data_IF_512179861373
#
_entry.id   IF_512179861373
#
_cell.length_a   1.000
_cell.length_b   1.000
_cell.length_c   1.000
_cell.angle_alpha   90.00
_cell.angle_beta   90.00
_cell.angle_gamma   90.00
#
_symmetry.space_group_name_H-M   'P 1'
#
loop_
_entity.id
_entity.type
_entity.pdbx_description
1 polymer ?
#
# COMPACT_ATOMS: atom_id res chain seq x y z
N UNK A 1 -7.70 -4.19 -8.29
CA UNK A 1 -8.50 -5.51 -8.66
C UNK A 1 -7.57 -6.77 -8.80
N UNK A 2 -7.85 -8.02 -8.41
CA UNK A 2 -7.60 -9.17 -8.71
C UNK A 2 -7.20 -9.57 -9.59
N UNK A 3 -5.82 -10.76 -10.19
CA UNK A 3 -5.35 -11.49 -10.73
C UNK A 3 -5.39 -12.53 -11.01
N UNK A 4 -5.67 -13.44 -11.91
CA UNK A 4 -5.77 -15.01 -11.83
C UNK A 4 -4.51 -15.76 -10.14
N UNK A 5 -3.25 -14.81 -10.70
CA UNK A 5 -2.03 -15.04 -9.20
C UNK A 5 -2.52 -15.15 -8.07
N UNK A 6 -3.46 -14.33 -8.10
CA UNK A 6 -3.64 -13.60 -6.18
C UNK A 6 -4.25 -14.70 -5.88
N UNK A 7 -4.99 -15.58 -6.62
CA UNK A 7 -5.86 -16.68 -6.07
C UNK A 7 -5.22 -17.76 -5.08
N UNK A 8 -3.68 -17.43 -5.85
CA UNK A 8 -2.68 -18.93 -4.49
C UNK A 8 -2.75 -18.44 -3.12
N UNK A 9 -3.37 -17.78 -3.02
CA UNK A 9 -3.65 -16.95 -1.39
C UNK A 9 -4.55 -17.87 -0.82
N UNK A 10 -5.41 -18.86 -1.53
CA UNK A 10 -6.66 -19.19 -0.76
C UNK A 10 -6.16 -20.69 -0.57
N UNK A 11 -6.99 -21.30 0.25
CA UNK A 11 -6.05 -22.51 0.69
C UNK A 11 -7.11 -23.48 -0.36
N UNK A 12 -8.05 -23.32 -0.80
CA UNK A 12 -8.56 -24.21 -2.27
C UNK A 12 -7.45 -24.53 -3.39
N UNK A 13 -7.08 -23.36 -3.43
CA UNK A 13 -5.76 -23.03 -4.51
C UNK A 13 -4.99 -24.47 -5.03
N UNK A 14 -4.61 -25.11 -3.86
CA UNK A 14 -3.76 -25.69 -3.32
C UNK A 14 -4.29 -27.27 -4.45
N UNK A 15 -5.68 -27.58 -4.17
CA UNK A 15 -6.12 -28.23 -5.51
C UNK A 15 -6.40 -27.82 -6.69
N UNK A 16 -5.32 -27.20 -7.31
CA UNK A 16 -5.72 -26.40 -8.55
C UNK A 16 -4.53 -26.78 -9.40
N UNK A 17 -4.89 -27.47 -10.29
CA UNK A 17 -2.99 -27.72 -11.36
C UNK A 17 -3.24 -26.80 -12.52
N UNK A 18 -2.29 -26.17 -12.58
CA UNK A 18 -2.46 -25.18 -14.09
C UNK A 18 -1.83 -26.53 -15.40
N UNK A 19 -2.91 -26.66 -15.85
CA UNK A 19 -3.15 -27.41 -17.49
C UNK A 19 -2.52 -26.15 -18.61
N UNK A 20 -2.56 -25.25 -18.93
CA UNK A 20 -2.22 -24.38 -20.35
C UNK A 20 -2.60 -22.88 -20.07
N UNK A 21 -1.95 -22.31 -20.47
CA UNK A 21 -1.80 -21.00 -20.49
C UNK A 21 -1.35 -20.31 -19.85
N UNK A 22 -0.08 -20.82 -19.39
CA UNK A 22 0.51 -20.30 -18.04
C UNK A 22 0.60 -18.65 -18.16
N UNK A 23 1.46 -17.96 -19.22
CA UNK A 23 1.40 -16.76 -19.39
C UNK A 23 0.34 -15.89 -19.22
N UNK A 24 -0.99 -16.14 -19.11
CA UNK A 24 -2.18 -15.66 -18.64
C UNK A 24 -2.51 -15.28 -16.99
N UNK A 25 -1.43 -15.88 -16.28
CA UNK A 25 -2.21 -16.09 -14.87
C UNK A 25 -2.26 -14.78 -14.14
N UNK A 26 -1.70 -13.76 -14.84
CA UNK A 26 -1.74 -11.86 -14.34
C UNK A 26 -3.06 -11.43 -15.14
N UNK A 27 -4.06 -12.07 -16.13
CA UNK A 27 -5.47 -11.57 -16.23
C UNK A 27 -6.60 -11.55 -15.18
N UNK A 28 -7.20 -9.82 -15.64
CA UNK A 28 -7.93 -9.45 -13.82
C UNK A 28 -8.99 -10.55 -14.00
N UNK A 29 -9.20 -10.74 -12.41
CA UNK A 29 -10.94 -11.52 -12.34
C UNK A 29 -11.56 -9.74 -12.21
N UNK A 30 -12.99 -10.11 -12.78
CA UNK A 30 -13.84 -9.08 -12.69
C UNK A 30 -15.17 -10.05 -11.75
N UNK A 31 -15.35 -10.99 -11.87
CA UNK A 31 -16.60 -11.95 -11.73
C UNK A 31 -16.25 -13.42 -11.99
N UNK A 32 -16.88 -14.48 -11.14
CA UNK A 32 -17.36 -15.63 -11.76
C UNK A 32 -18.44 -16.56 -12.23
N UNK A 33 -18.32 -16.70 -13.12
CA UNK A 33 -19.24 -17.40 -13.86
C UNK A 33 -19.26 -19.29 -14.20
N UNK A 34 -20.71 -20.10 -13.95
CA UNK A 34 -20.42 -21.09 -14.12
C UNK A 34 -20.67 -21.38 -15.45
N UNK A 35 -20.04 -22.18 -16.44
CA UNK A 35 -20.52 -23.06 -17.75
C UNK A 35 -20.79 -24.15 -17.57
N UNK A 36 -22.30 -24.67 -17.99
CA UNK A 36 -23.07 -25.77 -17.87
C UNK A 36 -24.07 -26.29 -19.05
N UNK A 37 -25.11 -25.21 -18.83
CA UNK A 37 -26.12 -25.42 -19.92
C UNK A 37 -25.52 -24.36 -21.30
N UNK A 38 -24.98 -23.16 -21.37
CA UNK A 38 -24.71 -22.58 -21.84
C UNK A 38 -23.47 -23.27 -22.78
N UNK A 39 -22.81 -24.40 -22.48
CA UNK A 39 -22.51 -25.16 -23.40
C UNK A 39 -23.22 -26.56 -23.97
N UNK A 40 -24.47 -26.27 -23.90
CA UNK A 40 -25.14 -27.05 -24.47
C UNK A 40 -25.58 -26.62 -25.59
N UNK A 41 -26.16 -25.23 -25.15
CA UNK A 41 -27.09 -24.18 -26.45
C UNK A 41 -26.01 -23.18 -27.25
N UNK A 42 -24.83 -23.18 -26.73
CA UNK A 42 -23.85 -23.00 -27.56
C UNK A 42 -24.15 -21.38 -27.19
N UNK A 43 -24.70 -20.62 -26.35
CA UNK A 43 -25.12 -19.09 -25.96
C UNK A 43 -24.37 -18.34 -24.69
N UNK A 44 -23.89 -17.57 -25.01
CA UNK A 44 -22.68 -16.95 -24.36
C UNK A 44 -23.12 -15.66 -23.83
N UNK A 45 -24.36 -14.98 -23.72
CA UNK A 45 -24.55 -13.64 -23.60
C UNK A 45 -24.48 -13.25 -22.26
N UNK A 46 -24.09 -13.98 -21.47
CA UNK A 46 -23.90 -13.81 -19.76
C UNK A 46 -22.58 -13.78 -19.50
N UNK A 47 -21.52 -13.92 -20.38
CA UNK A 47 -20.39 -14.27 -20.50
C UNK A 47 -20.01 -12.79 -20.55
N UNK A 48 -18.55 -12.54 -19.71
CA UNK A 48 -18.32 -11.08 -19.98
C UNK A 48 -16.46 -10.82 -19.76
N UNK A 49 -16.23 -10.09 -20.25
CA UNK A 49 -14.61 -9.76 -20.01
C UNK A 49 -14.53 -9.76 -18.53
N UNK A 50 -12.87 -10.29 -18.29
CA UNK A 50 -12.69 -10.91 -17.06
C UNK A 50 -13.38 -12.01 -16.22
N UNK A 51 -14.66 -13.01 -16.26
CA UNK A 51 -15.00 -13.65 -15.73
C UNK A 51 -13.89 -14.84 -15.38
N UNK A 52 -13.91 -15.31 -14.33
CA UNK A 52 -13.92 -16.47 -13.82
C UNK A 52 -14.64 -17.89 -14.03
N UNK A 53 -14.16 -18.79 -15.15
CA UNK A 53 -15.19 -19.83 -15.34
C UNK A 53 -14.90 -21.03 -14.93
N UNK A 54 -15.56 -21.39 -14.18
CA UNK A 54 -16.21 -22.70 -13.72
C UNK A 54 -16.89 -23.55 -14.44
N UNK A 55 -16.12 -24.99 -14.83
CA UNK A 55 -17.01 -25.74 -15.31
C UNK A 55 -16.92 -27.08 -14.82
N UNK A 56 -17.97 -28.31 -15.02
CA UNK A 56 -17.21 -29.61 -15.27
C UNK A 56 -17.44 -30.55 -16.32
N UNK A 57 -17.34 -29.38 -17.33
CA UNK A 57 -18.01 -30.16 -19.09
C UNK A 57 -19.03 -31.03 -19.11
N UNK A 58 -19.73 -31.40 -18.33
CA UNK A 58 -20.98 -32.22 -18.83
C UNK A 58 -21.47 -32.20 -20.08
N UNK A 59 -21.45 -30.54 -20.29
CA UNK A 59 -22.10 -30.56 -21.83
C UNK A 59 -21.47 -31.05 -22.95
N UNK A 60 -20.15 -31.68 -22.64
CA UNK A 60 -18.93 -32.52 -23.96
C UNK A 60 -18.65 -33.95 -23.44
N UNK A 61 -19.14 -34.33 -22.04
CA UNK A 61 -19.05 -35.81 -21.82
C UNK A 61 -19.25 -36.88 -22.97
N UNK A 62 -20.52 -36.59 -23.77
CA UNK A 62 -20.64 -37.91 -24.81
C UNK A 62 -20.28 -37.00 -26.22
N UNK A 63 -19.93 -35.68 -25.82
CA UNK A 63 -19.59 -35.05 -27.29
C UNK A 63 -17.85 -34.02 -26.91
N UNK A 64 -17.04 -34.60 -27.27
CA UNK A 64 -15.69 -33.83 -26.78
C UNK A 64 -15.35 -32.71 -27.66
N UNK A 65 -15.90 -33.13 -28.93
CA UNK A 65 -15.63 -31.82 -30.20
C UNK A 65 -16.17 -30.63 -29.57
N UNK A 66 -17.27 -30.38 -28.66
CA UNK A 66 -17.63 -29.17 -28.16
C UNK A 66 -17.33 -28.51 -27.48
N UNK A 67 -15.50 -28.53 -26.78
CA UNK A 67 -15.06 -28.28 -26.15
C UNK A 67 -14.29 -27.25 -26.77
N UNK A 68 -13.86 -27.61 -28.16
CA UNK A 68 -12.72 -26.60 -28.70
C UNK A 68 -13.82 -25.38 -28.92
N UNK A 69 -14.80 -25.60 -29.38
CA UNK A 69 -15.57 -24.05 -30.17
C UNK A 69 -16.30 -22.92 -28.67
N UNK A 70 -16.85 -23.94 -27.80
CA UNK A 70 -16.92 -23.18 -25.98
C UNK A 70 -15.26 -22.48 -26.16
N UNK A 71 -14.69 -23.16 -25.81
CA UNK A 71 -12.98 -21.97 -25.60
C UNK A 71 -13.00 -21.59 -26.43
N UNK A 72 -13.09 -21.60 -28.02
CA UNK A 72 -12.71 -20.58 -28.54
C UNK A 72 -13.70 -19.03 -28.66
N UNK A 73 -14.86 -19.25 -28.29
CA UNK A 73 -15.94 -18.53 -27.36
C UNK A 73 -15.91 -17.98 -26.40
N UNK A 74 -15.05 -18.44 -25.49
CA UNK A 74 -14.62 -17.62 -24.05
C UNK A 74 -13.43 -17.34 -24.20
N UNK A 75 -12.59 -17.19 -25.01
CA UNK A 75 -11.25 -16.60 -25.50
C UNK A 75 -11.71 -15.30 -26.20
N UNK A 76 -12.70 -15.14 -27.23
CA UNK A 76 -13.29 -14.14 -27.71
C UNK A 76 -13.72 -13.26 -26.82
N UNK A 77 -14.71 -13.68 -25.84
CA UNK A 77 -15.31 -12.31 -24.85
C UNK A 77 -13.97 -12.12 -23.78
N UNK A 78 -12.72 -12.57 -23.84
CA UNK A 78 -11.61 -12.27 -23.20
C UNK A 78 -12.07 -13.02 -21.77
N UNK A 79 -12.62 -13.52 -20.91
CA UNK A 79 -12.68 -14.55 -20.17
C UNK A 79 -11.03 -14.55 -19.45
N UNK A 80 -11.44 -14.35 -18.15
CA UNK A 80 -10.00 -14.22 -17.24
C UNK A 80 -8.81 -15.81 -17.12
N UNK A 81 -9.99 -17.04 -16.93
CA UNK A 81 -9.40 -18.36 -16.44
C UNK A 81 -10.26 -19.46 -16.75
N UNK A 82 -10.13 -20.75 -16.85
CA UNK A 82 -11.31 -21.76 -16.75
C UNK A 82 -10.89 -23.17 -15.86
N UNK A 83 -11.20 -23.01 -14.98
CA UNK A 83 -11.39 -24.10 -14.16
C UNK A 83 -12.18 -24.99 -13.91
N UNK A 84 -11.60 -26.24 -14.29
CA UNK A 84 -12.66 -27.37 -14.57
C UNK A 84 -12.63 -28.46 -13.72
N UNK A 85 -13.52 -29.17 -13.20
CA UNK A 85 -13.60 -30.16 -12.21
C UNK A 85 -13.61 -31.15 -12.77
N UNK A 86 -12.54 -31.92 -12.10
CA UNK A 86 -12.28 -33.44 -12.90
C UNK A 86 -13.21 -34.42 -12.92
N UNK A 87 -14.30 -34.44 -13.46
CA UNK A 87 -15.61 -35.28 -13.42
C UNK A 87 -15.12 -36.50 -14.66
N UNK A 88 -15.24 -35.55 -15.15
CA UNK A 88 -15.35 -36.45 -16.85
C UNK A 88 -14.07 -36.30 -17.33
N UNK A 89 -13.17 -35.17 -16.94
CA UNK A 89 -12.18 -35.23 -18.23
C UNK A 89 -10.80 -35.10 -17.11
N UNK A 90 -9.54 -35.60 -17.01
CA UNK A 90 -8.43 -35.31 -16.85
C UNK A 90 -7.80 -34.85 -17.58
N UNK A 91 -7.88 -34.62 -19.04
CA UNK A 91 -7.28 -34.53 -19.98
C UNK A 91 -7.75 -33.63 -21.01
N UNK A 92 -7.19 -32.52 -21.72
CA UNK A 92 -7.96 -31.78 -22.78
C UNK A 92 -7.21 -32.60 -24.16
N UNK A 93 -8.22 -32.19 -25.59
CA UNK A 93 -7.72 -32.36 -26.33
C UNK A 93 -6.38 -31.61 -27.18
N UNK A 94 -5.54 -31.69 -27.87
CA UNK A 94 -4.20 -31.00 -28.28
C UNK A 94 -4.78 -29.04 -28.96
N UNK A 95 -5.61 -29.43 -29.74
CA UNK A 95 -6.32 -28.29 -30.35
C UNK A 95 -6.87 -27.64 -28.99
N UNK A 96 -7.31 -28.07 -28.15
CA UNK A 96 -7.84 -26.85 -27.00
C UNK A 96 -6.29 -26.35 -26.40
N UNK A 97 -5.47 -27.31 -25.60
CA UNK A 97 -4.40 -26.84 -24.99
C UNK A 97 -3.43 -25.93 -25.61
N UNK A 98 -3.12 -26.17 -27.58
CA UNK A 98 -2.76 -24.88 -28.17
C UNK A 98 -3.21 -23.74 -28.32
N UNK A 99 -4.39 -24.16 -28.58
CA UNK A 99 -5.46 -22.48 -28.33
C UNK A 99 -5.39 -22.19 -27.40
N UNK A 100 -5.54 -22.26 -26.08
CA UNK A 100 -5.39 -21.83 -24.69
C UNK A 100 -3.82 -21.01 -24.70
N UNK A 101 -2.92 -21.74 -25.01
CA UNK A 101 -1.33 -20.89 -24.72
C UNK A 101 -1.34 -20.05 -26.16
N UNK A 102 -1.61 -20.32 -27.05
CA UNK A 102 -1.76 -19.08 -28.20
C UNK A 102 -2.67 -17.58 -27.46
N UNK A 103 -3.46 -17.78 -27.28
CA UNK A 103 -4.12 -16.78 -25.93
C UNK A 103 -3.64 -16.45 -24.82
N UNK A 104 -2.91 -16.89 -24.50
CA UNK A 104 -2.50 -17.55 -22.99
C UNK A 104 -3.59 -16.73 -21.70
N UNK A 105 -4.47 -17.71 -21.97
CA UNK A 105 -6.18 -18.31 -21.54
C UNK A 105 -5.35 -19.41 -20.21
N UNK A 106 -5.09 -19.08 -18.64
CA UNK A 106 -5.15 -19.88 -18.01
C UNK A 106 -6.24 -21.15 -18.20
N UNK A 107 -5.98 -22.95 -18.07
CA UNK A 107 -7.04 -23.51 -17.95
C UNK A 107 -6.93 -24.14 -16.64
N UNK A 108 -7.36 -24.24 -15.42
CA UNK A 108 -6.98 -24.91 -14.29
C UNK A 108 -7.71 -26.33 -14.38
N UNK A 109 -7.42 -27.39 -13.63
CA UNK A 109 -7.54 -28.69 -12.89
C UNK A 109 -7.67 -28.94 -11.60
N UNK A 110 -9.13 -28.81 -10.84
CA UNK A 110 -8.58 -28.99 -9.92
C UNK A 110 -10.07 -30.13 -9.29
N UNK A 111 -9.27 -30.68 -8.42
CA UNK A 111 -10.80 -31.94 -7.46
C UNK A 111 -10.38 -31.80 -6.13
N UNK A 112 -11.63 -32.58 -5.47
CA UNK A 112 -12.21 -32.22 -4.13
C UNK A 112 -12.37 -31.29 -3.21
N UNK A 113 -12.42 -29.78 -3.83
CA UNK A 113 -13.43 -29.02 -3.67
C UNK A 113 -14.90 -28.67 -4.25
N UNK A 114 -15.63 -28.19 -3.48
CA UNK A 114 -16.81 -27.16 -3.83
C UNK A 114 -16.61 -26.26 -4.50
N UNK A 115 -17.56 -26.49 -5.79
CA UNK A 115 -17.58 -25.26 -6.49
C UNK A 115 -18.08 -24.11 -5.79
N UNK A 116 -19.05 -23.92 -5.14
CA UNK A 116 -19.95 -23.05 -4.19
C UNK A 116 -18.57 -22.72 -3.38
N UNK A 117 -17.65 -23.07 -2.85
CA UNK A 117 -16.81 -22.76 -1.92
C UNK A 117 -15.73 -21.95 -2.63
N UNK A 118 -15.29 -22.02 -3.60
CA UNK A 118 -14.62 -21.19 -4.81
C UNK A 118 -14.92 -20.00 -5.25
N UNK A 119 -16.45 -20.36 -5.52
CA UNK A 119 -17.36 -19.14 -5.82
C UNK A 119 -17.14 -17.90 -4.69
N UNK A 120 -17.79 -18.87 -3.66
CA UNK A 120 -17.82 -17.65 -2.45
C UNK A 120 -16.55 -17.03 -1.75
N UNK A 121 -15.42 -17.59 -1.87
CA UNK A 121 -14.03 -17.41 -1.46
C UNK A 121 -13.81 -16.24 -2.58
N UNK A 122 -13.72 -16.28 -3.65
CA UNK A 122 -13.26 -15.29 -5.51
C UNK A 122 -14.61 -14.25 -4.92
N UNK A 123 -15.70 -14.32 -4.96
CA UNK A 123 -16.18 -12.81 -4.71
C UNK A 123 -16.38 -12.69 -3.64
N UNK A 124 -16.32 -12.98 -2.48
CA UNK A 124 -16.07 -11.87 -1.35
C UNK A 124 -14.75 -11.48 -1.33
N UNK A 125 -13.79 -11.74 -2.35
CA UNK A 125 -12.17 -11.21 -2.48
C UNK A 125 -12.77 -10.56 -3.37
N UNK A 126 -13.31 -10.53 -4.49
CA UNK A 126 -13.69 -8.83 -5.07
C UNK A 126 -14.42 -8.33 -4.30
N UNK A 127 -15.45 -8.06 -3.59
CA UNK A 127 -16.25 -7.32 -2.70
C UNK A 127 -15.29 -6.65 -1.69
N UNK A 128 -14.30 -7.23 -1.37
CA UNK A 128 -13.28 -6.70 0.20
C UNK A 128 -12.46 -5.96 -0.87
N UNK A 129 -11.78 -6.52 -1.90
CA UNK A 129 -11.20 -5.58 -3.18
C UNK A 129 -11.88 -4.30 -2.73
N UNK A 130 -12.95 -4.12 -3.54
CA UNK A 130 -13.63 -3.24 -4.04
C UNK A 130 -13.56 -2.31 -2.87
N UNK A 131 -14.15 -2.54 -1.97
CA UNK A 131 -14.27 -1.81 -0.24
C UNK A 131 -12.94 -1.06 0.01
N UNK A 132 -12.05 -1.88 0.18
CA UNK A 132 -10.63 -1.57 0.32
C UNK A 132 -10.28 -0.43 -0.50
N UNK A 133 -10.47 -0.73 -1.71
CA UNK A 133 -9.86 0.61 -2.71
C UNK A 133 -10.96 1.57 -2.36
N UNK A 134 -12.30 1.77 -2.06
CA UNK A 134 -12.96 2.85 -2.18
C UNK A 134 -12.37 3.53 -0.43
N UNK A 135 -12.04 2.81 0.43
CA UNK A 135 -11.38 3.32 1.66
C UNK A 135 -10.32 3.81 1.68
N UNK A 136 -9.20 3.35 0.93
CA UNK A 136 -7.89 3.89 0.42
C UNK A 136 -8.13 5.22 -0.26
N UNK A 137 -9.18 5.15 -0.98
CA UNK A 137 -9.25 6.71 -2.19
C UNK A 137 -10.44 7.83 -1.21
N UNK A 138 -10.80 7.54 0.28
CA UNK A 138 -11.75 8.24 1.01
C UNK A 138 -10.53 8.89 2.09
N UNK A 139 -9.39 8.48 2.22
CA UNK A 139 -8.72 7.93 3.52
C UNK A 139 -7.20 9.11 2.55
N UNK A 140 -7.40 9.18 1.19
CA UNK A 140 -6.78 10.06 0.46
C UNK A 140 -7.12 11.23 0.52
N UNK A 141 -8.30 11.79 -0.08
CA UNK A 141 -9.15 12.49 -0.18
C UNK A 141 -9.35 13.49 1.41
N UNK A 142 -9.32 12.48 2.33
CA UNK A 142 -9.44 13.07 3.65
C UNK A 142 -8.08 13.99 3.91
N UNK A 143 -7.15 13.22 3.44
CA UNK A 143 -5.62 13.56 3.52
C UNK A 143 -4.94 14.60 3.15
N UNK A 144 -5.19 14.50 1.65
CA UNK A 144 -5.06 15.26 0.91
C UNK A 144 -5.41 16.39 0.22
N UNK A 145 -6.58 16.68 0.08
CA UNK A 145 -8.12 18.16 0.04
C UNK A 145 -7.69 18.89 0.91
N UNK A 146 -8.01 20.05 0.40
CA UNK A 146 -8.58 21.14 1.62
C UNK A 146 -9.87 21.42 1.55
N UNK A 147 -10.95 20.60 1.52
CA UNK A 147 -12.03 20.52 2.14
C UNK A 147 -12.62 19.19 2.09
N UNK A 148 -12.09 18.19 2.59
CA UNK A 148 -12.57 17.10 3.16
C UNK A 148 -13.96 16.65 3.99
N UNK A 149 -14.25 17.30 4.25
CA UNK A 149 -15.52 17.66 5.27
C UNK A 149 -16.77 16.18 4.90
N UNK A 150 -16.95 16.10 3.19
CA UNK A 150 -17.82 15.14 2.82
C UNK A 150 -17.06 13.50 3.13
N UNK A 151 -15.75 13.59 2.32
CA UNK A 151 -15.15 12.25 2.69
C UNK A 151 -14.97 12.21 3.86
N UNK A 152 -14.22 12.76 5.04
CA UNK A 152 -14.42 12.75 6.54
C UNK A 152 -15.51 12.36 7.18
N UNK A 153 -17.02 12.75 6.51
CA UNK A 153 -18.18 11.65 7.06
C UNK A 153 -18.29 10.77 6.76
N UNK A 154 -18.38 10.11 5.50
CA UNK A 154 -17.65 8.95 4.63
C UNK A 154 -16.96 8.01 5.45
N UNK A 155 -15.65 8.69 5.81
CA UNK A 155 -14.91 7.77 6.31
C UNK A 155 -15.29 7.22 8.21
N UNK A 156 -15.96 8.52 8.53
CA UNK A 156 -16.04 8.12 9.58
C UNK A 156 -17.25 7.26 9.90
N UNK A 157 -18.33 7.27 9.25
CA UNK A 157 -19.43 6.27 9.15
C UNK A 157 -19.31 5.00 8.73
N UNK A 158 -17.87 4.65 8.02
CA UNK A 158 -17.15 3.14 7.97
C UNK A 158 -16.45 3.35 9.18
N UNK A 159 -15.42 3.56 10.08
CA UNK A 159 -14.71 3.14 10.88
C UNK A 159 -15.24 3.35 12.41
N UNK A 160 -15.67 4.50 12.28
CA UNK A 160 -15.55 5.21 14.07
C UNK A 160 -16.77 4.39 14.42
N UNK A 161 -16.81 3.61 15.68
CA UNK A 161 -17.90 3.04 16.24
C UNK A 161 -18.69 4.56 17.17
N UNK A 162 -19.95 3.99 17.42
CA UNK A 162 -21.19 4.94 18.34
C UNK A 162 -20.45 5.24 19.28
N UNK A 163 -20.75 6.74 20.29
CA UNK A 163 -20.47 7.03 21.32
C UNK A 163 -18.88 6.92 21.26
N UNK A 164 -17.82 7.55 20.25
CA UNK A 164 -16.53 7.55 20.48
C UNK A 164 -16.11 9.10 19.60
N UNK A 165 -15.27 9.46 20.55
CA UNK A 165 -15.01 11.52 20.47
C UNK A 165 -13.59 11.71 19.84
N UNK A 166 -12.46 10.24 20.27
CA UNK A 166 -11.20 10.71 19.92
C UNK A 166 -10.92 9.28 19.32
N UNK A 167 -9.38 9.93 18.38
CA UNK A 167 -8.89 8.61 17.88
C UNK A 167 -7.16 8.39 18.03
N UNK A 168 -6.61 7.35 17.92
CA UNK A 168 -5.11 7.28 17.87
C UNK A 168 -5.22 6.59 16.59
N UNK A 169 -3.79 6.64 15.81
CA UNK A 169 -3.97 5.65 14.79
C UNK A 169 -2.26 5.29 15.03
N UNK A 170 -2.10 4.07 13.96
CA UNK A 170 -1.05 2.85 13.63
C UNK A 170 -0.94 2.54 12.52
N UNK A 171 0.30 3.44 11.56
CA UNK A 171 0.85 2.72 10.35
C UNK A 171 2.17 1.45 10.16
N UNK A 172 1.56 0.21 9.84
CA UNK A 172 2.72 -0.43 9.16
C UNK A 172 2.90 -1.09 8.34
N UNK A 173 4.17 -1.15 8.15
CA UNK A 173 4.63 -1.37 6.43
C UNK A 173 5.67 -3.01 6.95
N UNK A 174 5.99 -3.64 5.68
CA UNK A 174 6.57 -4.90 5.69
C UNK A 174 7.97 -4.29 4.86
N UNK A 175 9.27 -4.33 5.87
CA UNK A 175 10.72 -3.34 5.12
C UNK A 175 10.69 -4.80 3.76
N UNK A 176 10.68 -5.70 4.17
CA UNK A 176 10.96 -6.62 3.22
C UNK A 176 9.93 -7.14 2.00
N UNK A 177 8.59 -7.13 1.76
CA UNK A 177 7.83 -6.99 0.94
C UNK A 177 8.12 -5.60 0.21
N UNK A 178 8.44 -6.12 -0.97
CA UNK A 178 8.59 -5.34 -2.65
C UNK A 178 6.62 -5.33 -3.03
N UNK A 179 6.00 -6.28 -2.35
CA UNK A 179 4.61 -6.37 -2.91
C UNK A 179 3.43 -6.07 -1.69
N UNK A 180 2.23 -5.29 -1.98
CA UNK A 180 0.97 -5.36 -1.44
C UNK A 180 0.76 -6.64 -0.79
N UNK A 181 0.81 -7.50 -1.90
CA UNK A 181 -0.31 -8.76 -1.60
C UNK A 181 1.04 -9.70 -0.91
N UNK A 182 1.70 -9.54 0.04
CA UNK A 182 2.66 -10.17 0.83
C UNK A 182 1.70 -9.90 2.33
N UNK A 183 1.39 -8.75 2.53
CA UNK A 183 0.93 -7.94 3.44
C UNK A 183 -0.40 -8.75 3.91
N UNK A 184 -1.43 -8.02 3.07
CA UNK A 184 -2.50 -9.28 2.42
C UNK A 184 -2.55 -10.37 2.61
N UNK A 185 -1.93 -11.08 1.80
CA UNK A 185 -1.40 -12.52 2.16
C UNK A 185 -1.69 -12.94 3.54
N UNK A 186 -0.86 -12.15 4.95
CA UNK A 186 -0.52 -12.75 5.96
C UNK A 186 -1.31 -11.91 6.56
N UNK A 187 -2.52 -11.11 6.67
CA UNK A 187 -3.74 -10.67 6.93
C UNK A 187 -4.91 -11.84 6.48
N UNK A 188 -4.74 -12.02 5.72
CA UNK A 188 -6.00 -13.03 5.24
C UNK A 188 -5.72 -14.53 5.77
N UNK A 189 -4.56 -14.80 5.53
CA UNK A 189 -4.44 -16.51 6.21
C UNK A 189 -4.45 -16.21 7.89
N UNK A 190 -4.53 -15.30 8.67
CA UNK A 190 -4.58 -15.40 10.15
C UNK A 190 -6.29 -14.62 10.36
N UNK A 191 -6.75 -14.08 9.66
CA UNK A 191 -8.38 -14.52 9.69
C UNK A 191 -8.82 -12.71 9.96
N UNK A 192 -7.76 -11.76 10.15
CA UNK A 192 -7.50 -10.23 10.55
C UNK A 192 -8.38 -9.39 10.03
N UNK A 193 -9.04 -9.82 8.63
CA UNK A 193 -9.73 -9.22 7.84
C UNK A 193 -11.30 -9.89 7.82
N UNK A 194 -11.24 -10.70 8.89
CA UNK A 194 -12.82 -11.11 8.78
C UNK A 194 -13.11 -11.42 10.11
N UNK A 195 -14.50 -11.70 10.30
CA UNK A 195 -15.55 -11.17 11.27
C UNK A 195 -14.89 -11.40 12.83
N UNK A 196 -13.73 -12.78 13.22
CA UNK A 196 -13.92 -13.14 14.37
C UNK A 196 -12.80 -12.05 15.50
N UNK A 197 -11.99 -11.06 14.49
CA UNK A 197 -11.06 -10.31 14.93
C UNK A 197 -11.81 -9.08 15.73
N UNK A 198 -12.55 -8.46 14.98
CA UNK A 198 -13.91 -7.42 15.02
C UNK A 198 -14.41 -7.37 16.55
N UNK A 199 -14.58 -8.60 16.59
CA UNK A 199 -15.51 -8.85 17.68
C UNK A 199 -14.55 -8.75 19.28
N UNK A 200 -12.99 -8.72 19.22
CA UNK A 200 -12.05 -8.79 20.25
C UNK A 200 -11.65 -6.89 20.25
N UNK A 201 -11.87 -6.50 19.27
CA UNK A 201 -11.20 -5.11 19.05
C UNK A 201 -12.05 -4.19 18.47
N UNK A 202 -13.41 -3.77 19.34
CA UNK A 202 -14.79 -3.31 19.04
C UNK A 202 -14.38 -1.81 18.66
N UNK A 203 -13.43 -1.28 19.06
CA UNK A 203 -12.75 -0.11 19.11
C UNK A 203 -11.52 0.16 18.28
N UNK A 204 -11.57 -0.64 17.20
CA UNK A 204 -9.91 -0.74 16.33
C UNK A 204 -11.14 -1.15 14.78
N UNK A 205 -10.12 0.03 13.85
CA UNK A 205 -10.25 -0.28 12.57
C UNK A 205 -9.16 -0.46 11.64
N UNK A 206 -9.01 -1.84 10.70
CA UNK A 206 -8.37 -1.79 9.98
C UNK A 206 -8.60 -1.94 8.40
N UNK A 207 -7.81 -1.42 7.80
CA UNK A 207 -7.36 -0.78 6.31
C UNK A 207 -6.20 -1.31 5.42
N UNK A 208 -6.26 -2.12 4.40
CA UNK A 208 -5.11 -1.66 3.30
C UNK A 208 -5.22 -0.56 2.97
N UNK A 209 -3.62 0.15 3.18
CA UNK A 209 -3.67 1.74 2.57
C UNK A 209 -1.95 1.79 2.11
N UNK A 210 -1.97 1.82 0.67
CA UNK A 210 -0.84 1.76 0.13
C UNK A 210 -0.43 0.50 -0.09
N UNK A 211 1.47 0.52 0.94
CA UNK A 211 2.31 -0.03 0.99
C UNK A 211 2.04 -0.89 2.50
N UNK A 212 1.03 -0.52 3.11
CA UNK A 212 0.97 -0.83 4.70
C UNK A 212 -0.34 -1.14 4.93
N UNK A 213 -0.32 -1.34 6.23
CA UNK A 213 -1.71 -1.66 7.17
C UNK A 213 -1.93 0.08 7.87
N UNK A 214 -3.27 0.55 7.74
CA UNK A 214 -3.76 1.83 8.40
C UNK A 214 -4.17 1.19 10.00
N UNK A 215 -4.27 1.37 11.14
CA UNK A 215 -5.18 1.54 11.99
C UNK A 215 -5.43 2.20 12.88
N UNK A 216 -6.61 2.40 13.22
CA UNK A 216 -7.43 3.25 14.09
C UNK A 216 -8.11 2.95 15.13
N UNK A 217 -7.51 3.62 16.28
CA UNK A 217 -8.16 2.85 17.48
C UNK A 217 -9.07 4.38 17.72
N UNK A 218 -10.18 3.98 18.35
CA UNK A 218 -11.08 4.43 18.86
C UNK A 218 -11.40 4.64 20.47
N UNK A 219 -11.80 6.12 20.86
CA UNK A 219 -12.20 5.71 22.06
C UNK A 219 -13.05 6.74 23.21
N UNK A 220 -14.04 6.65 23.85
CA UNK A 220 -14.86 7.15 24.49
C UNK A 220 -14.07 8.94 25.02
N UNK A 221 -12.89 8.67 25.83
CA UNK A 221 -12.03 9.37 26.89
C UNK A 221 -11.21 9.71 26.39
N UNK A 222 -10.35 10.97 26.62
CA UNK A 222 -8.69 10.93 26.38
C UNK A 222 -7.93 10.11 27.02
N UNK A 223 -6.98 9.60 26.57
CA UNK A 223 -6.08 8.65 27.14
C UNK A 223 -4.74 9.08 27.03
N UNK A 224 -4.00 8.42 28.36
CA UNK A 224 -2.64 8.79 28.51
C UNK A 224 -1.71 8.47 27.88
N UNK A 225 -0.84 8.72 26.74
CA UNK A 225 0.09 8.23 26.28
C UNK A 225 0.61 6.69 26.97
N UNK A 226 0.71 6.11 27.96
CA UNK A 226 0.96 5.19 28.19
C UNK A 226 -0.49 4.14 28.11
N UNK A 227 -1.19 4.49 28.02
CA UNK A 227 -2.23 3.95 28.16
C UNK A 227 -2.59 3.63 26.39
N UNK A 228 -2.16 4.49 25.80
CA UNK A 228 -2.70 4.52 24.16
C UNK A 228 -1.64 3.82 24.03
N UNK A 229 -0.24 2.94 24.49
CA UNK A 229 0.78 2.19 23.99
C UNK A 229 0.74 1.12 24.66
N UNK A 230 -0.22 0.86 26.12
CA UNK A 230 -0.72 -0.14 26.09
C UNK A 230 -1.64 -1.15 24.99
N UNK A 231 -2.68 -0.45 24.98
CA UNK A 231 -3.69 -0.73 23.91
C UNK A 231 -3.10 -1.13 22.14
N UNK A 232 -2.12 -0.67 21.70
CA UNK A 232 -1.46 -0.69 20.62
C UNK A 232 -0.87 -2.26 20.61
N UNK A 233 0.00 -2.32 22.03
CA UNK A 233 0.67 -3.68 22.21
C UNK A 233 -0.20 -4.45 22.59
N UNK A 234 -1.32 -4.40 23.12
CA UNK A 234 -2.49 -5.70 23.24
C UNK A 234 -2.75 -6.00 21.61
N UNK A 235 -2.98 -4.98 21.24
CA UNK A 235 -3.79 -5.18 19.75
C UNK A 235 -2.64 -5.68 18.55
N UNK A 236 -1.78 -5.28 18.50
CA UNK A 236 -0.54 -5.90 17.74
C UNK A 236 -0.28 -7.51 18.51
N UNK A 237 -0.28 -7.60 19.80
CA UNK A 237 0.14 -9.34 20.01
C UNK A 237 -0.74 -9.99 19.60
N UNK A 238 -2.30 -9.29 20.22
CA UNK A 238 -3.91 -10.45 19.29
C UNK A 238 -4.07 -10.48 17.87
N UNK A 239 -3.21 -9.25 16.77
CA UNK A 239 -3.06 -9.56 15.61
C UNK A 239 -1.69 -10.43 14.77
N UNK A 240 -0.98 -10.74 16.00
CA UNK A 240 0.45 -11.38 15.58
C UNK A 240 1.18 -10.40 14.91
N UNK A 241 1.41 -9.50 14.74
CA UNK A 241 1.57 -8.04 13.69
C UNK A 241 3.15 -7.84 14.45
N UNK A 242 3.66 -8.64 15.62
CA UNK A 242 4.65 -7.90 16.79
C UNK A 242 6.10 -7.36 15.26
N UNK A 243 6.91 -6.25 16.32
CA UNK A 243 7.51 -6.00 15.67
C UNK A 243 9.06 -6.13 15.35
N UNK A 244 9.41 -7.67 15.07
CA UNK A 244 10.16 -8.65 14.14
C UNK A 244 10.28 -7.54 12.61
N UNK A 245 8.82 -8.17 12.40
CA UNK A 245 9.13 -8.24 11.15
C UNK A 245 8.55 -7.05 10.77
N UNK A 246 8.11 -5.80 11.13
CA UNK A 246 7.55 -5.07 10.49
C UNK A 246 7.98 -3.50 11.16
N UNK A 247 8.00 -3.22 10.22
CA UNK A 247 8.37 -0.97 10.63
C UNK A 247 7.04 -0.25 11.25
N UNK A 248 6.94 -0.14 12.55
CA UNK A 248 5.68 0.85 13.14
C UNK A 248 6.14 2.27 13.40
N UNK A 249 5.05 2.78 13.04
CA UNK A 249 4.83 4.30 13.38
C UNK A 249 3.59 4.40 14.00
N UNK A 250 3.63 5.17 15.22
CA UNK A 250 2.35 5.07 16.03
C UNK A 250 2.19 6.43 16.74
N UNK A 251 0.47 7.03 16.43
CA UNK A 251 0.47 8.11 17.19
C UNK A 251 -0.37 7.91 18.56
N UNK A 252 1.13 8.24 19.34
CA UNK A 252 0.75 7.90 20.92
C UNK A 252 0.28 9.31 21.84
N UNK A 253 -0.92 10.10 20.94
CA UNK A 253 -1.96 11.25 21.16
C UNK A 253 -3.83 10.60 20.96
N UNK A 254 -4.50 10.95 21.72
CA UNK A 254 -5.19 10.86 20.82
C UNK A 254 -6.08 12.12 20.88
N UNK A 255 -6.63 12.04 19.67
CA UNK A 255 -6.66 13.37 19.17
C UNK A 255 -8.18 13.05 18.74
N UNK A 256 -9.59 14.59 18.67
CA UNK A 256 -10.87 14.43 18.21
C UNK A 256 -10.94 13.68 17.20
N UNK A 257 -11.97 13.02 16.96
CA UNK A 257 -12.13 12.12 15.55
C UNK A 257 -12.00 13.35 14.37
N UNK A 258 -12.11 14.48 14.67
CA UNK A 258 -12.75 15.78 13.66
C UNK A 258 -10.91 15.85 13.01
N UNK A 259 -9.90 15.63 13.74
CA UNK A 259 -8.24 15.84 13.22
C UNK A 259 -7.75 14.10 12.87
N UNK A 260 -8.81 13.21 12.78
CA UNK A 260 -8.56 11.92 11.96
C UNK A 260 -7.30 11.72 10.58
N UNK A 261 -6.83 13.20 10.12
CA UNK A 261 -6.59 13.62 8.98
C UNK A 261 -5.36 13.78 9.83
N UNK A 262 -4.95 14.22 10.62
CA UNK A 262 -3.58 14.40 11.79
C UNK A 262 -3.55 13.50 12.09
N UNK A 263 -4.19 12.70 12.98
CA UNK A 263 -3.85 11.50 13.38
C UNK A 263 -3.18 10.53 12.57
N UNK A 264 -4.10 9.98 11.14
CA UNK A 264 -3.68 9.31 10.52
C UNK A 264 -2.03 9.11 9.77
N UNK A 265 -1.72 11.17 9.54
CA UNK A 265 -0.54 11.38 9.30
C UNK A 265 0.39 11.48 10.01
N UNK A 266 0.16 11.41 11.50
CA UNK A 266 1.54 11.61 12.34
C UNK A 266 2.08 10.07 12.25
N UNK A 267 1.13 8.92 12.35
CA UNK A 267 1.50 7.31 12.42
C UNK A 267 2.27 7.55 11.14
N UNK A 268 1.87 7.50 9.78
CA UNK A 268 2.41 7.55 8.34
C UNK A 268 4.21 8.24 8.92
N UNK A 269 3.73 9.29 8.79
CA UNK A 269 5.46 10.00 8.93
C UNK A 269 6.24 9.25 9.50
N UNK A 270 5.76 9.08 11.23
CA UNK A 270 6.44 8.24 11.69
C UNK A 270 6.94 6.66 11.75
N UNK A 271 6.14 5.76 10.56
CA UNK A 271 6.34 4.61 10.04
C UNK A 271 7.66 4.92 9.24
N UNK A 272 7.55 5.91 8.40
CA UNK A 272 8.70 6.71 7.04
C UNK A 272 9.84 6.55 7.91
N UNK A 273 9.69 7.67 9.29
CA UNK A 273 11.25 8.36 10.02
C UNK A 273 12.00 6.94 10.64
N UNK A 274 10.77 5.92 10.96
CA UNK A 274 11.76 5.36 11.34
C UNK A 274 12.15 3.90 10.73
N UNK A 275 11.88 3.96 9.42
CA UNK A 275 12.39 2.91 8.78
C UNK A 275 13.84 4.05 8.08
N UNK A 276 13.75 5.09 7.85
CA UNK A 276 15.09 5.67 7.73
C UNK A 276 16.33 5.59 8.57
N UNK A 277 15.98 5.49 9.88
CA UNK A 277 16.38 4.97 10.78
C UNK A 277 17.14 3.80 11.35
N UNK A 278 16.49 2.72 10.79
CA UNK A 278 16.88 1.41 10.93
C UNK A 278 15.94 0.98 12.24
N UNK A 279 15.28 1.51 12.94
CA UNK A 279 14.42 1.00 13.92
C UNK A 279 13.17 0.35 13.39
N UNK A 280 12.84 -0.61 14.37
CA UNK A 280 11.53 -0.93 13.69
C UNK A 280 10.20 -0.58 14.16
N UNK A 281 10.33 0.38 15.18
CA UNK A 281 9.16 0.74 15.75
C UNK A 281 9.24 1.92 16.39
N UNK A 282 8.74 3.47 16.55
CA UNK A 282 8.69 4.42 16.55
C UNK A 282 7.74 5.10 16.82
N UNK A 283 7.46 6.07 17.68
CA UNK A 283 6.12 6.91 18.33
C UNK A 283 6.44 8.49 17.93
N UNK A 284 5.06 9.04 17.84
CA UNK A 284 4.82 10.13 17.19
C UNK A 284 5.89 11.76 18.15
N UNK A 285 5.57 11.46 19.25
CA UNK A 285 6.41 12.06 20.08
C UNK A 285 7.88 12.05 20.27
N UNK A 286 7.95 11.40 20.34
CA UNK A 286 9.91 11.56 19.86
C UNK A 286 10.38 11.60 18.19
N UNK A 287 9.47 12.24 17.94
CA UNK A 287 9.87 12.42 16.24
C UNK A 287 10.06 13.69 15.92
N UNK A 288 10.00 14.43 16.84
CA UNK A 288 9.81 16.40 16.92
C UNK A 288 9.52 17.02 15.46
N UNK A 289 10.69 17.53 15.27
CA UNK A 289 10.89 18.47 13.90
C UNK A 289 10.73 17.78 12.82
N UNK A 290 11.25 16.00 12.79
CA UNK A 290 11.24 15.23 11.64
C UNK A 290 9.83 14.90 10.89
N UNK A 291 8.97 14.59 11.78
CA UNK A 291 7.87 15.26 11.07
C UNK A 291 6.95 15.90 9.98
N UNK A 292 7.62 17.24 10.52
CA UNK A 292 7.09 18.61 10.63
C UNK A 292 7.83 18.62 8.61
N UNK A 293 9.36 18.49 8.92
CA UNK A 293 10.34 18.28 8.05
C UNK A 293 9.69 17.41 6.73
N UNK A 294 8.93 15.92 6.83
CA UNK A 294 8.19 15.36 5.54
C UNK A 294 7.15 15.84 5.05
N UNK A 295 6.31 16.63 5.90
CA UNK A 295 5.61 16.97 5.74
C UNK A 295 5.60 18.65 4.54
N UNK A 296 6.73 19.21 4.81
CA UNK A 296 7.56 20.47 4.04
C UNK A 296 7.70 19.87 2.50
N UNK A 297 8.61 18.73 2.36
CA UNK A 297 9.50 17.53 1.63
C UNK A 297 8.07 17.32 0.71
N UNK A 298 6.90 16.78 1.07
CA UNK A 298 5.62 16.29 0.18
C UNK A 298 4.81 17.81 -0.19
N UNK A 299 4.70 18.79 0.48
CA UNK A 299 4.03 19.99 -0.42
C UNK A 299 4.61 20.93 -1.25
N UNK A 300 4.29 20.73 -2.36
CA UNK A 300 4.41 21.46 -3.86
C UNK A 300 5.24 22.51 -3.93
N UNK A 301 4.44 23.60 -2.54
CA UNK A 301 5.12 24.88 -3.35
C UNK A 301 6.26 25.26 -2.22
N UNK A 302 6.23 24.80 -1.19
CA UNK A 302 7.66 24.28 -0.04
C UNK A 302 8.83 23.51 -1.20
N UNK A 303 7.79 22.41 -2.01
CA UNK A 303 9.72 21.85 -2.97
C UNK A 303 9.63 22.52 -4.07
N UNK A 304 9.02 23.10 -4.71
CA UNK A 304 9.21 24.25 -5.63
C UNK A 304 10.10 25.32 -5.25
N UNK A 305 9.83 26.20 -3.87
CA UNK A 305 10.49 27.17 -3.28
C UNK A 305 12.11 26.97 -3.20
N UNK A 306 12.13 25.54 -2.12
CA UNK A 306 13.13 24.83 -1.73
C UNK A 306 14.30 24.71 -3.10
N UNK A 307 14.01 23.75 -4.05
CA UNK A 307 14.11 23.33 -5.42
C UNK A 307 14.87 24.65 -5.97
N UNK A 308 14.04 26.09 -6.02
CA UNK A 308 14.37 27.28 -6.52
C UNK A 308 15.89 27.68 -6.31
N UNK A 309 15.50 27.83 -4.87
CA UNK A 309 16.63 27.99 -3.77
C UNK A 309 18.22 27.00 -4.17
N UNK A 310 18.19 26.16 -4.33
CA UNK A 310 18.73 25.00 -4.99
C UNK A 310 19.76 25.55 -5.95
N UNK A 311 18.94 25.51 -7.28
CA UNK A 311 19.24 25.94 -8.49
C UNK A 311 19.80 27.37 -8.06
N UNK A 312 19.73 28.43 -7.48
CA UNK A 312 20.54 29.32 -7.38
C UNK A 312 22.19 28.88 -7.15
N UNK A 313 22.35 28.23 -5.90
CA UNK A 313 23.58 28.07 -5.62
C UNK A 313 24.23 27.04 -6.58
N UNK A 314 23.63 25.93 -7.21
CA UNK A 314 23.88 25.07 -7.97
C UNK A 314 24.48 26.03 -9.14
N UNK A 315 23.60 26.91 -10.00
CA UNK A 315 23.82 27.51 -11.20
C UNK A 315 25.27 28.21 -11.22
N UNK A 316 25.57 29.17 -9.85
CA UNK A 316 26.67 29.72 -8.89
C UNK A 316 27.76 28.77 -8.87
N UNK A 317 27.93 27.79 -8.47
CA UNK A 317 29.01 26.67 -8.25
C UNK A 317 29.03 26.18 -9.61
N UNK A 318 28.37 26.17 -11.01
CA UNK A 318 28.80 25.52 -12.16
C UNK A 318 29.61 26.76 -13.11
N UNK A 319 28.61 28.27 -12.56
CA UNK A 319 29.65 29.49 -13.49
C UNK A 319 30.73 29.92 -13.05
N UNK A 320 31.35 29.30 -11.89
CA UNK A 320 32.60 29.95 -11.06
C UNK A 320 33.25 28.87 -10.14
N UNK A 321 32.98 27.90 -10.69
CA UNK A 321 33.51 26.47 -10.48
C UNK A 321 34.13 26.11 -9.14
N UNK A 322 32.31 26.84 -7.91
CA UNK A 322 32.71 26.38 -6.51
C UNK A 322 32.09 25.58 -6.50
N UNK A 323 32.21 24.90 -4.90
CA UNK A 323 31.72 23.75 -4.60
C UNK A 323 30.47 24.15 -2.98
N UNK A 324 29.70 25.14 -3.30
CA UNK A 324 28.99 25.73 -2.33
C UNK A 324 27.71 24.43 -1.54
N UNK A 325 27.41 23.83 -2.64
CA UNK A 325 26.28 23.07 -2.40
C UNK A 325 26.68 21.99 -1.30
N UNK A 326 27.84 21.26 -1.78
CA UNK A 326 28.34 20.50 -0.84
C UNK A 326 29.34 21.18 0.58
N UNK A 327 29.33 22.20 0.41
CA UNK A 327 29.16 22.90 1.57
C UNK A 327 28.21 23.28 2.52
N UNK A 328 26.92 23.62 2.02
CA UNK A 328 25.94 23.60 2.49
C UNK A 328 25.48 22.02 2.68
N UNK A 329 25.83 21.11 2.15
CA UNK A 329 24.76 19.41 2.81
C UNK A 329 25.70 19.42 4.40
N UNK A 330 27.27 19.49 4.03
CA UNK A 330 28.33 19.33 5.48
C UNK A 330 27.81 20.12 6.54
N UNK A 331 27.69 21.38 6.38
CA UNK A 331 27.26 22.46 7.71
C UNK A 331 26.39 21.95 8.01
N UNK A 332 25.01 21.74 7.17
CA UNK A 332 24.19 20.92 7.84
C UNK A 332 24.15 19.37 8.74
N UNK A 333 24.84 18.92 7.73
CA UNK A 333 25.44 17.32 8.44
C UNK A 333 25.87 17.41 9.96
N UNK A 334 27.03 18.44 9.96
CA UNK A 334 27.74 19.01 11.24
C UNK A 334 27.49 19.99 11.74
N UNK A 335 25.76 19.53 12.31
CA UNK A 335 25.22 20.97 13.15
C UNK A 335 25.49 22.32 12.81
N UNK A 336 25.74 22.46 12.14
CA UNK A 336 26.33 24.09 12.38
C UNK A 336 27.25 24.54 12.48
N UNK A 337 28.48 23.28 13.22
CA UNK A 337 30.06 23.89 13.74
C UNK A 337 30.30 24.04 12.52
N UNK A 338 31.25 25.32 12.02
CA UNK A 338 32.25 25.84 10.98
C UNK A 338 33.35 24.62 11.12
N UNK A 339 34.12 24.43 12.40
CA UNK A 339 35.40 23.46 12.59
C UNK A 339 34.94 22.17 12.02
N UNK A 340 33.79 21.74 12.66
CA UNK A 340 33.79 20.78 12.36
C UNK A 340 33.39 20.07 10.72
N UNK A 341 32.61 20.99 10.02
CA UNK A 341 32.75 20.82 8.40
C UNK A 341 33.90 21.26 8.29
N UNK A 342 35.04 22.07 8.50
CA UNK A 342 36.70 22.32 7.72
C UNK A 342 36.85 20.96 7.88
N UNK A 343 37.08 20.49 8.69
CA UNK A 343 37.39 19.15 9.20
C UNK A 343 36.90 17.91 8.26
N UNK A 344 35.16 17.99 7.38
CA UNK A 344 35.21 17.05 6.87
C UNK A 344 35.16 17.30 6.07
N UNK A 345 35.27 18.37 5.13
CA UNK A 345 35.72 18.70 3.58
C UNK A 345 36.92 19.11 3.86
N UNK A 346 37.84 18.77 4.44
CA UNK A 346 39.67 19.17 4.83
C UNK A 346 39.87 20.34 3.58
N UNK A 347 39.28 21.92 4.90
CA UNK A 347 39.24 22.64 4.41
C UNK A 347 39.30 23.66 5.34
N UNK A 348 40.30 24.92 5.44
CA UNK A 348 40.49 25.70 6.22
C UNK A 348 39.04 26.30 7.03
N UNK A 349 38.78 26.41 8.36
CA UNK A 349 37.66 27.04 8.68
C UNK A 349 37.29 28.49 8.05
N UNK A 350 38.17 29.67 7.67
CA UNK A 350 37.87 30.67 6.77
C UNK A 350 37.56 30.56 5.58
N UNK A 351 38.09 29.08 4.89
CA UNK A 351 37.19 28.92 3.46
C UNK A 351 35.59 28.59 4.08
N UNK A 352 35.90 27.91 4.76
CA UNK A 352 33.93 27.36 5.44
C UNK A 352 33.34 28.61 5.55
N UNK A 353 33.82 29.62 6.04
CA UNK A 353 33.21 30.88 6.48
C UNK A 353 33.17 31.85 5.22
N UNK A 354 34.33 32.05 4.51
CA UNK A 354 33.65 32.58 2.93
C UNK A 354 32.92 31.67 2.21
N UNK A 355 32.57 30.69 2.39
CA UNK A 355 31.92 29.83 1.37
C UNK A 355 29.79 29.99 1.99
N UNK A 356 29.62 29.60 3.41
CA UNK A 356 28.82 30.03 3.89
C UNK A 356 28.34 31.26 4.04
N UNK A 357 29.01 32.52 3.42
CA UNK A 357 28.72 33.80 3.68
C UNK A 357 28.81 34.04 1.96
N UNK A 358 28.79 33.45 1.02
CA UNK A 358 28.30 33.40 -0.01
C UNK A 358 27.26 32.89 -0.24
N UNK A 359 27.10 31.94 0.16
CA UNK A 359 25.60 31.16 -0.32
C UNK A 359 24.46 31.98 0.65
N UNK A 360 24.96 32.55 1.90
CA UNK A 360 23.84 33.42 2.49
C UNK A 360 23.41 34.94 1.55
N UNK A 361 24.58 35.52 0.99
CA UNK A 361 24.40 36.42 0.14
C UNK A 361 23.81 35.81 -1.29
N UNK A 362 23.89 34.41 -1.86
CA UNK A 362 22.98 34.13 -3.05
C UNK A 362 21.67 34.13 -2.43
N UNK A 363 21.65 33.41 -1.38
CA UNK A 363 19.88 33.26 -1.04
C UNK A 363 19.31 34.41 -0.34
N UNK A 364 20.11 35.62 -0.77
CA UNK A 364 19.67 36.54 -0.08
C UNK A 364 18.99 37.18 1.43
N UNK A 365 19.43 35.73 2.45
CA UNK A 365 18.84 36.18 3.63
C UNK A 365 19.41 37.08 4.55
N UNK A 366 18.37 37.46 5.35
CA UNK A 366 18.67 38.68 6.57
C UNK A 366 19.51 38.48 7.61
N UNK A 367 19.33 37.06 7.93
CA UNK A 367 19.93 36.88 9.43
C UNK A 367 19.96 35.55 9.31
N UNK A 368 21.08 34.69 10.39
CA UNK A 368 22.02 33.92 10.77
C UNK A 368 21.03 32.74 10.95
N UNK A 369 19.58 33.02 11.77
CA UNK A 369 18.43 32.14 12.10
C UNK A 369 17.70 31.90 10.51
N UNK A 370 17.24 32.58 9.83
CA UNK A 370 17.04 32.19 8.76
C UNK A 370 17.78 31.59 7.56
N UNK A 371 19.01 31.92 7.59
CA UNK A 371 20.23 31.14 7.02
C UNK A 371 19.87 29.54 7.42
N UNK A 372 20.50 29.60 8.55
CA UNK A 372 20.28 27.86 9.40
C UNK A 372 18.74 27.51 9.11
N UNK A 373 17.64 27.71 8.86
CA UNK A 373 16.35 27.19 8.87
C UNK A 373 16.42 26.72 7.30
N UNK A 374 17.06 27.15 6.00
CA UNK A 374 16.77 27.44 5.36
C UNK A 374 17.51 25.69 4.17
N UNK A 375 19.06 26.12 5.28
CA UNK A 375 19.97 25.10 4.80
C UNK A 375 19.42 23.75 5.80
N UNK A 376 18.62 24.03 6.83
CA UNK A 376 18.25 22.49 7.16
C UNK A 376 17.12 21.96 6.80
N UNK A 377 16.72 22.82 6.17
CA UNK A 377 15.14 22.53 5.37
C UNK A 377 15.81 22.09 4.04
N UNK A 378 16.85 22.28 3.42
CA UNK A 378 17.06 22.29 1.95
C UNK A 378 18.04 20.31 2.26
N UNK A 379 18.74 20.27 3.43
CA UNK A 379 19.13 19.35 3.68
C UNK A 379 18.73 18.27 4.01
N UNK A 380 17.16 18.43 4.71
CA UNK A 380 16.56 16.72 5.36
C UNK A 380 15.06 16.94 4.25
N UNK A 381 15.09 18.01 3.61
CA UNK A 381 13.79 17.47 2.67
C UNK A 381 14.41 16.83 1.11
N UNK A 382 15.46 17.42 0.49
CA UNK A 382 16.13 16.86 -0.98
C UNK A 382 16.84 15.88 -0.91
N UNK A 383 17.34 15.16 0.37
CA UNK A 383 18.42 13.79 0.46
C UNK A 383 17.61 12.80 0.43
#
# INVERSE_FOLDING_TARGET
>A
MPDVASLQQFEFFSNFTLYAGAKGIHRMISNVVILDHEGFDGNYTDFHEGDFVITNLLYAKDNPERILPSFSKLISIKVSAIAIKSIYYHELPKEVVELAEAHSLPIFFFDSVYIEDIILNIVDYLRSSEKNSYLENLVDTVIYTETPETALKQLLSHCCPDNRHYVSSLYLTNPSSKDKLSIQRTLNRKGLLGKQFIDSAADCFFLMYKKGVLMLYFSQDVQTSSEIMKKWRHILSVSNLSSGNYQIGVDDEMLPIRQIDIAIRRSIYTNRCCGQQGHPKAVYSSMHLRTLMLSLSENRYANAYLTDLCKEISSYDRQQNTRLMETLYAYAGCLFHIDKTAKKLTQHPNTIRYRLNKIKSILHCTNDFEFQMIVGLISETLN
#
